data_IF_998533098445
#
_entry.id   IF_998533098445
#
_cell.length_a   1.000
_cell.length_b   1.000
_cell.length_c   1.000
_cell.angle_alpha   90.00
_cell.angle_beta   90.00
_cell.angle_gamma   90.00
#
_symmetry.space_group_name_H-M   'P 1'
#
loop_
_entity.id
_entity.type
_entity.pdbx_description
1 polymer ?
#
# COMPACT_ATOMS: atom_id res chain seq x y z
N UNK A 1 -9.76 -38.59 9.54
CA UNK A 1 -8.36 -37.83 9.37
C UNK A 1 -8.31 -36.63 8.49
N UNK A 2 -8.95 -35.05 8.76
CA UNK A 2 -8.52 -34.38 7.87
C UNK A 2 -7.53 -33.61 8.35
N UNK A 3 -6.33 -33.85 7.43
CA UNK A 3 -4.93 -32.97 7.54
C UNK A 3 -4.90 -31.91 6.66
N UNK A 4 -5.56 -30.75 7.21
CA UNK A 4 -5.45 -29.22 6.35
C UNK A 4 -4.65 -28.80 6.90
N UNK A 5 -3.36 -28.83 6.01
CA UNK A 5 -2.33 -27.29 5.15
C UNK A 5 -2.23 -26.64 6.50
N UNK A 6 -1.49 -27.55 7.40
CA UNK A 6 -0.86 -26.13 8.46
C UNK A 6 -0.02 -25.25 7.78
N UNK A 7 0.97 -25.57 7.01
CA UNK A 7 2.24 -25.21 7.22
C UNK A 7 2.18 -23.78 6.43
N UNK A 8 0.94 -23.58 5.81
CA UNK A 8 0.63 -22.60 4.73
C UNK A 8 0.45 -21.12 5.76
N UNK A 9 -0.14 -21.36 6.91
CA UNK A 9 -0.41 -20.17 8.14
C UNK A 9 0.72 -20.01 8.73
N UNK A 10 1.84 -20.79 8.83
CA UNK A 10 3.00 -20.66 9.82
C UNK A 10 4.23 -19.82 8.89
N UNK A 11 3.30 -19.97 7.74
CA UNK A 11 4.33 -18.52 6.53
C UNK A 11 3.72 -17.22 6.48
N UNK A 12 2.67 -17.43 6.58
CA UNK A 12 1.42 -15.91 6.69
C UNK A 12 0.96 -15.96 7.76
N UNK A 13 1.74 -15.24 8.66
CA UNK A 13 0.86 -14.77 9.82
C UNK A 13 -0.09 -13.78 9.99
N UNK A 14 -0.40 -13.37 9.53
CA UNK A 14 -0.85 -12.06 8.78
C UNK A 14 -2.63 -12.54 8.77
N UNK A 15 -2.87 -13.80 8.21
CA UNK A 15 -3.82 -14.28 7.55
C UNK A 15 -4.36 -14.67 9.09
N UNK A 16 -3.63 -14.93 9.90
CA UNK A 16 -4.59 -15.78 11.31
C UNK A 16 -4.99 -14.63 11.87
N UNK A 17 -6.48 -15.39 12.36
CA UNK A 17 -7.67 -14.70 12.77
C UNK A 17 -7.10 -13.68 14.00
N UNK A 18 -5.82 -14.17 15.37
CA UNK A 18 -6.13 -13.69 16.17
C UNK A 18 -5.04 -12.45 15.80
N UNK A 19 -4.33 -12.03 14.70
CA UNK A 19 -3.76 -11.25 14.33
C UNK A 19 -4.61 -10.18 13.31
N UNK A 20 -5.51 -10.66 12.18
CA UNK A 20 -6.17 -10.26 11.39
C UNK A 20 -7.21 -9.41 11.59
N UNK A 21 -7.70 -9.16 13.18
CA UNK A 21 -8.54 -9.31 14.05
C UNK A 21 -8.40 -7.78 14.77
N UNK A 22 -6.82 -7.55 14.76
CA UNK A 22 -6.18 -6.93 15.55
C UNK A 22 -6.51 -4.96 15.11
N UNK A 23 -7.49 -3.87 15.26
CA UNK A 23 -7.25 -2.66 14.69
C UNK A 23 -7.02 -1.71 15.46
N UNK A 24 -6.69 -0.47 15.29
CA UNK A 24 -6.40 0.61 16.31
C UNK A 24 -8.28 1.41 16.35
N UNK A 25 -8.53 1.33 15.83
CA UNK A 25 -10.46 1.78 15.49
C UNK A 25 -11.15 0.85 15.15
N UNK A 26 -12.25 1.50 15.65
CA UNK A 26 -13.49 0.44 15.06
C UNK A 26 -14.30 1.92 14.10
N UNK A 27 -13.85 2.52 13.66
CA UNK A 27 -14.80 3.21 12.73
C UNK A 27 -15.34 2.70 11.18
N UNK A 28 -16.51 3.10 10.82
CA UNK A 28 -17.04 2.78 9.51
C UNK A 28 -16.54 3.45 8.87
N UNK A 29 -15.51 2.49 7.98
CA UNK A 29 -14.10 2.99 6.67
C UNK A 29 -14.89 3.28 5.88
N UNK A 30 -16.25 2.90 5.15
CA UNK A 30 -16.94 3.27 4.18
C UNK A 30 -17.24 4.98 4.15
N UNK A 31 -17.65 5.67 5.10
CA UNK A 31 -17.94 6.59 5.84
C UNK A 31 -16.61 7.80 4.85
N UNK A 32 -15.67 6.94 5.86
CA UNK A 32 -14.47 7.60 5.68
C UNK A 32 -13.68 7.62 4.21
N UNK A 33 -14.05 6.78 3.31
CA UNK A 33 -13.83 6.85 1.57
C UNK A 33 -14.57 7.62 0.48
N UNK A 34 -15.63 7.49 1.30
CA UNK A 34 -16.66 8.42 0.41
C UNK A 34 -16.75 9.78 0.18
N UNK A 35 -16.88 10.34 -0.99
CA UNK A 35 -16.54 11.55 -1.57
C UNK A 35 -17.22 12.41 -0.95
N UNK A 36 -17.30 13.55 -0.09
CA UNK A 36 -18.27 13.94 0.81
C UNK A 36 -19.00 15.56 -0.37
N UNK A 37 -20.54 15.33 -0.28
CA UNK A 37 -20.82 16.25 -1.24
C UNK A 37 -20.11 18.10 -1.46
N UNK A 38 -20.17 18.22 -2.72
CA UNK A 38 -19.73 19.35 -3.00
C UNK A 38 -17.74 19.59 -3.10
N UNK A 39 -17.63 18.52 -2.93
CA UNK A 39 -16.13 18.61 -2.82
C UNK A 39 -15.58 17.94 -4.47
N UNK A 40 -14.80 18.89 -4.60
CA UNK A 40 -14.28 18.05 -5.93
C UNK A 40 -13.29 16.91 -5.81
N UNK A 41 -13.51 16.09 -6.79
CA UNK A 41 -12.71 14.84 -7.07
C UNK A 41 -11.25 14.63 -6.91
N UNK A 42 -11.35 15.30 -8.05
CA UNK A 42 -9.19 15.32 -8.05
C UNK A 42 -8.88 15.96 -6.51
N UNK A 43 -9.14 17.17 -5.83
CA UNK A 43 -8.73 17.44 -4.76
C UNK A 43 -8.94 16.19 -3.60
N UNK A 44 -10.04 15.85 -3.48
CA UNK A 44 -10.57 14.66 -2.15
C UNK A 44 -8.74 13.40 -2.84
N UNK A 45 -8.69 13.30 -3.62
CA UNK A 45 -7.76 12.45 -4.13
C UNK A 45 -6.56 12.40 -4.03
N UNK A 46 -6.31 13.82 -4.50
CA UNK A 46 -4.57 14.60 -3.79
C UNK A 46 -5.27 14.47 -2.59
N UNK A 47 -5.44 14.98 -1.48
CA UNK A 47 -5.54 15.03 -0.10
C UNK A 47 -5.51 13.60 0.34
N UNK A 48 -6.06 12.33 0.11
CA UNK A 48 -5.90 11.21 0.40
C UNK A 48 -4.63 10.43 -0.34
N UNK A 49 -4.58 10.73 -1.39
CA UNK A 49 -2.97 10.37 -1.97
C UNK A 49 -1.67 10.50 -1.27
N UNK A 50 -1.88 12.05 -0.44
CA UNK A 50 -0.87 12.39 0.36
C UNK A 50 -1.15 11.89 1.84
N UNK A 51 -2.01 11.89 2.35
CA UNK A 51 -2.15 11.01 3.62
C UNK A 51 -1.81 9.27 3.38
N UNK A 52 -2.17 8.45 2.32
CA UNK A 52 -1.84 7.15 2.53
C UNK A 52 -0.27 6.97 1.86
N UNK A 53 0.28 8.37 1.00
CA UNK A 53 2.06 8.31 1.23
C UNK A 53 2.56 8.45 2.73
N UNK A 54 2.40 9.68 3.14
CA UNK A 54 2.76 9.88 4.46
C UNK A 54 2.71 8.16 5.82
N UNK A 55 1.59 7.62 5.65
CA UNK A 55 1.67 6.86 6.55
C UNK A 55 2.63 5.52 6.08
N UNK A 56 2.09 5.23 4.68
CA UNK A 56 2.68 4.11 4.10
C UNK A 56 4.34 4.42 4.20
N UNK A 57 5.22 5.31 4.03
CA UNK A 57 6.27 5.49 4.52
C UNK A 57 6.85 5.86 5.83
N UNK A 58 6.00 6.25 6.66
CA UNK A 58 6.26 6.12 8.03
C UNK A 58 6.83 4.70 8.38
N UNK A 59 5.75 3.65 7.57
CA UNK A 59 5.92 2.62 8.01
C UNK A 59 6.99 1.83 7.17
N UNK A 60 7.69 1.98 5.96
CA UNK A 60 8.60 1.65 5.33
C UNK A 60 9.92 2.05 6.01
N UNK A 61 9.87 3.24 6.27
CA UNK A 61 10.71 3.94 7.57
C UNK A 61 11.30 2.84 8.56
N UNK A 62 10.10 2.78 9.37
CA UNK A 62 10.25 2.09 10.20
C UNK A 62 11.07 0.69 10.56
N UNK A 63 10.46 -0.03 9.05
CA UNK A 63 10.91 -1.36 8.76
C UNK A 63 12.28 -1.32 8.10
N UNK A 64 13.07 0.06 8.26
CA UNK A 64 14.09 0.29 6.79
C UNK A 64 14.98 -0.70 7.59
N UNK A 65 15.39 -0.72 8.65
CA UNK A 65 16.81 -1.72 8.92
C UNK A 65 16.76 -3.39 9.04
N UNK A 66 15.20 -3.76 8.84
CA UNK A 66 15.04 -4.95 9.05
C UNK A 66 15.12 -5.58 6.72
N UNK A 67 14.84 -4.53 5.72
CA UNK A 67 14.32 -4.40 4.83
C UNK A 67 16.03 -3.96 4.13
N UNK A 68 17.07 -4.81 3.73
CA UNK A 68 18.00 -4.93 3.30
C UNK A 68 18.30 -5.29 2.01
N UNK A 69 19.54 -4.97 1.09
CA UNK A 69 20.29 -5.93 0.17
C UNK A 69 20.51 -7.34 0.58
N UNK A 70 20.98 -7.31 1.48
CA UNK A 70 21.06 -8.69 2.08
C UNK A 70 19.72 -9.52 2.66
N UNK A 71 19.14 -9.19 3.27
CA UNK A 71 17.48 -10.00 3.50
C UNK A 71 16.29 -9.86 2.31
N UNK A 72 16.64 -9.00 1.34
CA UNK A 72 15.54 -8.79 0.41
C UNK A 72 16.17 -8.39 -1.03
N UNK A 73 16.98 -9.37 -1.26
CA UNK A 73 17.85 -9.03 -2.40
C UNK A 73 17.37 -8.84 -3.48
N UNK A 74 15.70 -9.24 -3.54
CA UNK A 74 15.04 -9.01 -4.50
C UNK A 74 13.63 -8.29 -4.50
N UNK A 75 13.26 -7.33 -4.99
CA UNK A 75 11.65 -6.66 -4.68
C UNK A 75 10.76 -7.28 -5.01
N UNK A 76 10.22 -8.21 -4.28
CA UNK A 76 9.27 -9.13 -3.95
C UNK A 76 7.68 -8.98 -3.18
N UNK A 77 6.99 -9.51 -3.48
CA UNK A 77 5.63 -9.72 -2.80
C UNK A 77 4.69 -10.98 -2.60
N UNK A 78 3.84 -11.31 -2.17
CA UNK A 78 3.81 -12.49 -1.88
C UNK A 78 3.63 -13.28 -3.26
N UNK A 79 3.83 -15.05 -3.11
CA UNK A 79 4.01 -15.81 -4.25
C UNK A 79 5.35 -16.07 -4.70
N UNK A 80 6.31 -15.05 -4.32
CA UNK A 80 7.66 -14.76 -4.82
C UNK A 80 7.38 -13.47 -6.39
N UNK A 81 6.39 -12.99 -6.03
CA UNK A 81 6.11 -12.15 -7.16
C UNK A 81 7.15 -11.25 -7.53
N UNK A 82 7.73 -11.14 -8.66
CA UNK A 82 9.13 -9.84 -8.09
C UNK A 82 8.23 -8.76 -9.07
N UNK A 83 9.19 -7.60 -8.42
CA UNK A 83 8.19 -6.09 -8.82
C UNK A 83 9.77 -5.66 -9.33
N UNK A 84 9.19 -4.95 -11.37
CA UNK A 84 10.10 -4.48 -11.64
C UNK A 84 9.73 -3.22 -12.23
N UNK A 85 11.24 -2.71 -11.53
CA UNK A 85 11.10 -1.00 -11.66
C UNK A 85 11.30 -0.35 -12.83
N UNK A 86 10.77 0.39 -13.60
CA UNK A 86 10.99 1.08 -15.25
C UNK A 86 11.44 2.43 -14.66
N UNK A 87 12.56 2.16 -15.32
CA UNK A 87 13.13 4.17 -14.85
C UNK A 87 12.86 4.78 -16.16
N UNK A 88 13.10 6.62 -16.24
CA UNK A 88 12.46 7.35 -17.00
C UNK A 88 12.83 7.23 -18.00
N UNK A 89 13.93 6.04 -19.12
CA UNK A 89 14.45 5.97 -20.05
C UNK A 89 13.85 4.58 -20.71
N UNK A 90 13.08 4.58 -19.96
CA UNK A 90 11.73 2.57 -20.05
C UNK A 90 12.39 1.75 -19.79
N UNK A 91 13.84 1.87 -18.96
CA UNK A 91 14.91 0.88 -18.68
C UNK A 91 13.95 -0.27 -17.81
N UNK A 92 13.44 -1.71 -17.71
CA UNK A 92 13.16 -2.67 -16.92
C UNK A 92 14.54 -3.11 -15.85
N UNK A 93 14.22 -2.72 -14.39
CA UNK A 93 15.39 -2.70 -13.46
C UNK A 93 14.88 -3.95 -12.41
N UNK A 94 15.45 -5.22 -12.27
CA UNK A 94 15.37 -5.92 -11.13
C UNK A 94 15.93 -5.18 -10.24
N UNK A 95 16.05 -5.14 -8.77
CA UNK A 95 17.21 -4.19 -7.43
C UNK A 95 16.10 -5.09 -6.71
N UNK A 96 17.29 -4.57 -5.21
CA UNK A 96 16.66 -5.44 -3.87
C UNK A 96 15.41 -4.69 -3.67
N UNK A 97 14.71 -4.95 -2.42
CA UNK A 97 13.56 -4.71 -2.07
C UNK A 97 14.26 -3.48 -1.86
N UNK A 98 14.74 -2.50 -0.60
CA UNK A 98 14.81 -1.25 -0.02
C UNK A 98 15.53 -0.53 -1.33
N UNK A 99 15.93 -0.80 -2.18
CA UNK A 99 16.49 0.30 -3.44
C UNK A 99 15.09 0.10 -4.22
N UNK A 100 14.13 -0.86 -4.80
CA UNK A 100 13.12 -0.51 -5.10
C UNK A 100 12.03 0.29 -4.72
N UNK A 101 12.13 0.12 -3.11
CA UNK A 101 10.82 1.36 -2.57
C UNK A 101 11.15 2.55 -2.53
N UNK A 102 12.72 2.34 -2.19
CA UNK A 102 13.39 4.07 -2.33
C UNK A 102 13.33 4.76 -3.56
N UNK A 103 13.03 4.03 -4.68
CA UNK A 103 12.81 4.75 -6.09
C UNK A 103 11.34 5.12 -5.82
N UNK A 104 10.37 4.07 -5.87
CA UNK A 104 9.00 4.20 -5.64
C UNK A 104 8.49 5.34 -4.64
N UNK A 105 9.48 5.74 -3.28
CA UNK A 105 8.90 6.73 -2.18
C UNK A 105 9.32 8.19 -2.99
N UNK A 106 10.49 8.16 -3.23
CA UNK A 106 11.20 9.43 -3.76
C UNK A 106 10.25 9.85 -5.11
N UNK A 107 10.02 8.81 -6.38
CA UNK A 107 9.15 9.15 -7.11
C UNK A 107 7.68 9.97 -6.65
N UNK A 108 7.07 9.30 -6.02
CA UNK A 108 6.32 9.83 -5.39
C UNK A 108 6.43 10.82 -4.60
N UNK A 109 7.23 11.11 -3.63
CA UNK A 109 7.39 12.61 -3.41
C UNK A 109 7.61 13.12 -4.00
N UNK A 110 8.65 13.09 -4.87
CA UNK A 110 8.80 14.38 -6.40
C UNK A 110 7.51 14.94 -6.99
N UNK A 111 6.41 14.02 -7.39
CA UNK A 111 4.90 14.45 -7.73
C UNK A 111 4.48 15.22 -6.93
N UNK A 112 4.39 14.33 -5.55
CA UNK A 112 3.51 15.17 -4.57
C UNK A 112 3.70 16.74 -4.39
N UNK A 113 5.06 16.90 -4.47
CA UNK A 113 5.71 18.30 -4.46
C UNK A 113 5.84 19.67 -5.84
N UNK A 114 5.30 18.82 -6.64
CA UNK A 114 5.37 19.19 -7.62
C UNK A 114 4.16 19.77 -7.85
N UNK A 115 3.71 21.38 -8.24
CA UNK A 115 2.59 22.19 -7.98
C UNK A 115 2.25 22.42 -8.98
N UNK A 116 2.59 21.86 -10.40
CA UNK A 116 1.72 21.72 -11.92
C UNK A 116 1.36 20.10 -11.62
N UNK A 117 1.46 19.36 -10.68
CA UNK A 117 0.55 18.08 -10.89
C UNK A 117 0.04 17.93 -9.32
N UNK A 118 0.06 18.06 -8.39
CA UNK A 118 -0.71 18.49 -6.89
C UNK A 118 -0.46 19.99 -6.57
N UNK A 119 -1.31 21.10 -7.62
CA UNK A 119 -1.38 22.12 -7.08
C UNK A 119 -2.11 22.71 -5.85
N UNK A 120 -1.41 23.70 -5.01
CA UNK A 120 -1.66 23.77 -3.43
C UNK A 120 -2.59 25.15 -3.66
N UNK A 121 -2.34 26.12 -4.90
CA UNK A 121 -2.82 27.28 -4.74
C UNK A 121 -4.26 27.17 -5.55
N UNK A 122 -5.34 28.23 -4.36
CA UNK A 122 -6.75 28.30 -4.70
C UNK A 122 -7.02 28.68 -6.00
N UNK A 123 -7.98 27.82 -6.91
CA UNK A 123 -8.31 28.25 -8.41
C UNK A 123 -7.00 27.69 -9.85
N UNK A 124 -6.07 26.80 -8.91
CA UNK A 124 -5.58 26.05 -10.13
C UNK A 124 -5.92 24.72 -10.10
N UNK A 125 -5.85 24.12 -11.42
CA UNK A 125 -6.72 22.70 -11.87
C UNK A 125 -5.52 21.89 -11.83
N UNK A 126 -6.05 20.37 -11.76
CA UNK A 126 -5.15 19.56 -11.48
C UNK A 126 -4.67 18.99 -13.08
N UNK A 127 -3.54 18.47 -13.84
CA UNK A 127 -2.91 18.66 -15.02
C UNK A 127 -4.09 17.31 -15.58
N UNK A 128 -3.99 17.24 -16.81
CA UNK A 128 -4.79 16.35 -17.99
C UNK A 128 -4.33 14.66 -17.64
N UNK A 129 -5.41 14.09 -17.17
CA UNK A 129 -4.33 12.90 -17.23
C UNK A 129 -3.88 12.35 -15.35
N UNK A 130 -4.62 13.25 -14.49
CA UNK A 130 -4.01 12.72 -13.17
C UNK A 130 -4.36 11.89 -12.29
N UNK A 131 -5.70 11.20 -12.66
CA UNK A 131 -5.94 10.50 -12.07
C UNK A 131 -5.23 8.84 -12.79
N UNK A 132 -4.92 9.17 -13.72
CA UNK A 132 -3.75 7.98 -13.89
C UNK A 132 -2.68 7.89 -13.62
N UNK A 133 -2.21 9.55 -13.04
CA UNK A 133 -0.29 9.52 -11.87
C UNK A 133 -0.96 8.85 -10.70
N UNK A 134 -2.09 9.00 -10.42
CA UNK A 134 -3.06 8.85 -8.83
C UNK A 134 -2.92 6.80 -9.02
N UNK A 135 -4.09 6.82 -10.06
CA UNK A 135 -3.47 5.23 -10.18
C UNK A 135 -2.25 4.08 -10.06
N UNK A 136 -1.74 5.14 -11.06
CA UNK A 136 0.54 4.93 -10.99
C UNK A 136 0.47 4.93 -9.32
N UNK A 137 0.44 5.94 -8.46
CA UNK A 137 0.86 6.06 -7.19
C UNK A 137 0.10 5.04 -5.71
N UNK A 138 -0.83 4.53 -6.45
CA UNK A 138 -1.19 3.76 -5.73
C UNK A 138 -0.84 2.12 -5.99
N UNK A 139 -0.45 1.93 -7.36
CA UNK A 139 -0.10 0.52 -6.95
C UNK A 139 1.70 0.20 -6.58
N UNK A 140 2.27 1.80 -6.62
CA UNK A 140 3.51 1.76 -5.80
C UNK A 140 3.06 1.32 -4.17
N UNK A 141 2.33 2.33 -3.89
CA UNK A 141 2.46 1.94 -2.64
C UNK A 141 1.43 0.83 -2.17
N UNK A 142 0.51 0.25 -3.11
CA UNK A 142 0.05 -0.72 -2.90
C UNK A 142 1.31 -2.25 -2.26
N UNK A 143 2.26 -2.06 -3.71
CA UNK A 143 3.38 -2.87 -3.96
C UNK A 143 4.17 -2.94 -2.68
N UNK A 144 4.67 -1.59 -1.96
CA UNK A 144 5.18 -1.35 -0.73
C UNK A 144 4.23 -2.27 0.58
N UNK A 145 3.05 -2.03 0.88
CA UNK A 145 2.19 -2.68 2.08
C UNK A 145 1.99 -3.89 1.47
N UNK A 146 1.91 -4.49 0.62
CA UNK A 146 2.28 -6.30 -0.47
C UNK A 146 3.66 -6.72 0.34
N UNK A 147 4.63 -6.08 0.34
CA UNK A 147 6.40 -6.53 0.80
C UNK A 147 6.11 -6.45 2.06
N UNK A 148 5.63 -5.18 2.64
CA UNK A 148 5.55 -5.17 4.35
C UNK A 148 5.00 -6.35 5.29
N UNK A 149 3.74 -6.88 4.37
CA UNK A 149 2.88 -8.03 4.94
C UNK A 149 3.79 -9.44 4.49
N UNK A 150 4.60 -9.68 3.51
CA UNK A 150 4.93 -10.69 2.93
C UNK A 150 5.99 -10.87 3.91
N UNK A 151 6.55 -9.97 3.48
CA UNK A 151 8.24 -10.05 4.17
C UNK A 151 8.57 -9.73 5.53
N UNK A 152 7.76 -8.71 6.14
CA UNK A 152 8.12 -7.82 7.36
C UNK A 152 7.27 -7.64 8.22
N UNK A 153 6.36 -9.01 7.99
CA UNK A 153 5.07 -9.12 9.21
C UNK A 153 5.79 -9.32 10.51
N UNK A 154 6.76 -10.14 10.67
CA UNK A 154 6.95 -10.42 11.90
C UNK A 154 7.64 -9.21 12.87
N UNK A 155 8.40 -8.54 12.57
CA UNK A 155 8.94 -7.57 12.55
C UNK A 155 7.49 -6.17 12.77
N UNK A 156 6.81 -6.45 12.35
CA UNK A 156 5.60 -5.55 12.39
C UNK A 156 4.67 -5.89 13.84
N UNK A 157 4.74 -7.41 14.05
CA UNK A 157 4.50 -7.69 15.22
C UNK A 157 5.23 -7.55 16.61
N UNK A 158 6.89 -7.86 16.57
CA UNK A 158 7.38 -7.57 17.10
C UNK A 158 7.75 -6.29 18.01
N UNK A 159 7.44 -5.12 17.22
CA UNK A 159 7.10 -4.17 16.81
C UNK A 159 5.57 -3.07 17.78
N UNK A 160 4.88 -4.37 17.74
CA UNK A 160 3.37 -3.73 18.46
C UNK A 160 2.68 -2.68 17.12
N UNK A 161 3.31 -2.70 15.91
CA UNK A 161 2.49 -2.01 14.66
C UNK A 161 1.50 -2.94 14.01
N UNK A 162 1.31 -3.95 14.24
CA UNK A 162 0.50 -4.47 13.25
C UNK A 162 -1.22 -3.92 13.12
N UNK A 163 -1.74 -3.79 14.47
CA UNK A 163 -3.02 -3.30 14.43
C UNK A 163 -3.26 -1.73 13.29
N UNK A 164 -1.72 -0.85 13.60
CA UNK A 164 -2.08 0.26 12.95
C UNK A 164 -1.84 -0.12 11.64
N UNK A 165 -0.80 -1.07 10.76
CA UNK A 165 -0.94 -1.75 9.65
C UNK A 165 -2.07 -2.18 9.10
N UNK A 166 -2.48 -2.88 9.51
CA UNK A 166 -4.16 -3.65 9.31
C UNK A 166 -5.34 -2.19 8.93
N UNK A 167 -5.00 -1.11 9.74
CA UNK A 167 -6.18 0.01 9.87
C UNK A 167 -5.53 0.58 8.35
N UNK A 168 -4.31 0.85 8.51
CA UNK A 168 -4.05 1.75 7.21
C UNK A 168 -4.56 0.95 5.77
N UNK A 169 -4.23 -0.75 6.16
CA UNK A 169 -4.40 -1.17 4.75
C UNK A 169 -5.45 -1.30 4.51
N UNK A 170 -6.98 -1.61 5.34
CA UNK A 170 -8.38 -1.71 5.41
C UNK A 170 -8.52 -0.10 4.50
N UNK A 171 -8.30 0.66 5.00
CA UNK A 171 -8.40 2.24 4.63
C UNK A 171 -7.77 2.03 2.87
N UNK A 172 -6.78 1.90 2.73
CA UNK A 172 -6.07 1.83 1.61
C UNK A 172 -7.03 1.61 0.53
N UNK A 173 -7.77 0.03 0.77
CA UNK A 173 -8.00 -0.94 0.09
C UNK A 173 -9.29 -0.87 -0.67
N UNK A 174 -10.12 0.06 0.65
CA UNK A 174 -12.00 0.78 0.79
C UNK A 174 -11.51 1.74 0.30
N UNK A 175 -10.66 2.80 -0.23
CA UNK A 175 -10.90 4.13 -0.63
C UNK A 175 -9.93 3.67 -2.07
N UNK A 176 -8.98 2.56 -2.81
CA UNK A 176 -8.60 2.36 -3.71
C UNK A 176 -9.99 1.93 -4.48
N UNK A 177 -10.45 0.62 -4.39
CA UNK A 177 -11.74 0.29 -5.14
C UNK A 177 -12.98 1.66 -4.65
N UNK A 178 -13.29 2.09 -4.06
CA UNK A 178 -14.58 2.93 -4.12
C UNK A 178 -14.24 4.08 -5.43
N UNK A 179 -12.67 4.67 -5.65
CA UNK A 179 -12.37 5.26 -6.61
C UNK A 179 -11.91 4.36 -7.92
N UNK A 180 -11.56 3.41 -7.90
CA UNK A 180 -11.23 2.33 -8.49
C UNK A 180 -9.94 3.11 -8.85
N UNK A 181 -9.03 3.06 -8.03
CA UNK A 181 -7.44 3.53 -8.05
C UNK A 181 -6.65 2.12 -8.03
N UNK A 182 -6.92 1.00 -8.21
CA UNK A 182 -6.17 -0.54 -8.33
C UNK A 182 -7.20 -1.29 -9.00
N UNK A 183 -6.44 -1.71 -10.42
CA UNK A 183 -7.06 -3.11 -10.86
C UNK A 183 -7.55 -4.59 -10.02
N UNK A 184 -8.29 -5.62 -10.44
CA UNK A 184 -8.50 -6.74 -9.44
C UNK A 184 -7.49 -7.41 -9.31
N UNK A 185 -6.23 -7.95 -10.76
CA UNK A 185 -5.32 -8.63 -11.22
C UNK A 185 -4.61 -7.52 -9.79
N UNK A 186 -3.92 -6.35 -9.85
CA UNK A 186 -3.22 -5.64 -8.94
C UNK A 186 -3.12 -6.06 -7.50
N UNK A 187 -4.27 -5.91 -7.20
CA UNK A 187 -4.69 -6.85 -5.57
C UNK A 187 -4.54 -7.95 -5.40
N UNK A 188 -5.07 -8.90 -6.19
CA UNK A 188 -4.72 -10.54 -6.32
C UNK A 188 -3.99 -11.29 -5.42
N UNK A 189 -2.67 -9.89 -5.07
CA UNK A 189 -1.23 -10.84 -4.12
C UNK A 189 -1.77 -10.95 -2.86
N UNK A 190 -2.64 -10.21 -2.14
CA UNK A 190 -3.47 -9.84 -1.32
C UNK A 190 -4.67 -10.11 -0.86
N UNK A 191 -5.53 -10.87 -1.84
CA UNK A 191 -6.63 -10.86 -2.10
C UNK A 191 -7.18 -11.57 -0.85
N UNK A 192 -6.61 -12.87 0.07
CA UNK A 192 -6.61 -13.59 1.17
C UNK A 192 -6.89 -12.50 2.03
N UNK A 193 -5.82 -11.95 2.67
CA UNK A 193 -5.63 -10.47 3.38
C UNK A 193 -6.80 -9.92 3.54
N UNK A 194 -7.58 -9.37 2.19
CA UNK A 194 -8.31 -8.56 1.82
C UNK A 194 -9.84 -9.23 2.20
N UNK A 195 -9.73 -10.11 1.73
CA UNK A 195 -10.81 -10.97 2.68
C UNK A 195 -10.96 -10.86 4.34
N UNK A 196 -9.58 -11.40 4.74
CA UNK A 196 -9.81 -11.59 5.83
C UNK A 196 -10.36 -10.73 6.42
N UNK A 197 -9.39 -9.62 6.18
CA UNK A 197 -9.70 -7.89 6.98
C UNK A 197 -11.24 -7.57 7.09
N UNK A 198 -11.56 -7.71 5.54
CA UNK A 198 -13.09 -7.67 5.41
C UNK A 198 -14.28 -8.56 6.06
N UNK A 199 -14.18 -9.17 6.32
CA UNK A 199 -14.50 -10.11 6.96
C UNK A 199 -15.45 -9.64 8.53
N UNK A 200 -14.85 -8.55 8.75
CA UNK A 200 -15.04 -8.04 10.65
C UNK A 200 -15.47 -6.30 10.15
N UNK A 201 -15.67 -6.03 8.70
CA UNK A 201 -16.47 -4.65 8.84
C UNK A 201 -17.97 -4.91 8.88
#
# INVERSE_FOLDING_TARGET
MRGTNNNNLEQRPYLQQQYACQRVTHTDMFALTALPPGVDKAEWLASNTVSFFKHINLFSSALSEFCTPSTCPTACGPGNMVYVWTDDHGRKLKCSAPLYFDYAMSYIQDLLTDEAVFPTKAGSVFPTGFIFLVQKVFLLLFRTLAHIYWSHYRETLALGLHPHLNTLFIHFTLFSRQHALLEPEETEPLRDLIIALGQQG
#
